data_IF_885498278204
#
_entry.id   IF_885498278204
#
_cell.length_a   1.000
_cell.length_b   1.000
_cell.length_c   1.000
_cell.angle_alpha   90.00
_cell.angle_beta   90.00
_cell.angle_gamma   90.00
#
_symmetry.space_group_name_H-M   'P 1'
#
loop_
_entity.id
_entity.type
_entity.pdbx_description
1 polymer ?
#
# COMPACT_ATOMS: atom_id res chain seq x y z
N UNK A 1 -12.33 -5.00 3.85
CA UNK A 1 -12.33 -5.58 3.47
C UNK A 1 -11.53 -6.98 3.49
N UNK A 2 -12.52 -8.09 4.23
CA UNK A 2 -12.86 -9.44 4.52
C UNK A 2 -12.12 -10.26 3.93
N UNK A 3 -10.97 -9.98 2.95
CA UNK A 3 -9.87 -10.57 2.18
C UNK A 3 -8.47 -9.98 2.22
N UNK A 4 -8.07 -8.84 3.17
CA UNK A 4 -6.72 -8.14 3.16
C UNK A 4 -6.43 -8.44 1.56
N UNK A 5 -7.75 -7.15 1.30
CA UNK A 5 -6.64 -7.00 -0.20
C UNK A 5 -6.87 -5.22 -0.02
N UNK A 6 -6.05 -4.71 -0.62
CA UNK A 6 -6.04 -2.81 -0.81
C UNK A 6 -6.05 -2.59 -2.37
N UNK A 7 -6.44 -1.04 -2.56
CA UNK A 7 -6.46 -0.48 -3.82
C UNK A 7 -5.67 0.89 -3.41
N UNK A 8 -4.69 0.58 -3.34
CA UNK A 8 -3.31 2.16 -3.29
C UNK A 8 -3.35 2.84 -4.70
N UNK A 9 -3.52 2.66 -5.54
CA UNK A 9 -3.82 3.08 -6.85
C UNK A 9 -5.21 2.90 -7.51
N UNK A 10 -5.56 3.86 -8.31
CA UNK A 10 -6.73 3.61 -8.72
C UNK A 10 -6.54 2.34 -10.27
N UNK A 11 -4.69 1.82 -10.76
CA UNK A 11 -4.75 0.87 -11.10
C UNK A 11 -3.89 -0.61 -10.68
N UNK A 12 -3.85 -0.32 -9.26
CA UNK A 12 -3.23 -1.77 -8.33
C UNK A 12 -3.93 -1.52 -7.79
N UNK A 13 -4.55 -3.33 -7.23
CA UNK A 13 -4.54 -3.83 -6.29
C UNK A 13 -3.89 -5.02 -5.29
N UNK A 14 -3.56 -4.77 -4.33
CA UNK A 14 -2.45 -5.67 -3.61
C UNK A 14 -2.94 -6.14 -2.85
N UNK A 15 -2.14 -7.20 -2.12
CA UNK A 15 -2.67 -8.10 -0.77
C UNK A 15 -1.70 -7.50 0.10
N UNK A 16 -2.26 -7.14 1.63
CA UNK A 16 -1.69 -6.92 2.73
C UNK A 16 -0.41 -6.97 3.22
N UNK A 17 -0.68 -8.78 3.26
CA UNK A 17 -0.29 -9.50 4.02
C UNK A 17 1.02 -9.91 3.17
N UNK A 18 1.46 -9.37 1.86
CA UNK A 18 2.56 -8.98 1.46
C UNK A 18 3.43 -7.96 0.75
N UNK A 19 3.09 -6.66 1.58
CA UNK A 19 3.44 -5.56 2.01
C UNK A 19 4.70 -5.57 2.80
N UNK A 20 6.18 -5.28 2.21
CA UNK A 20 7.04 -5.31 2.82
C UNK A 20 7.70 -4.06 3.93
N UNK A 21 7.36 -3.33 3.17
CA UNK A 21 7.55 -1.72 3.66
C UNK A 21 6.67 -0.82 2.67
N UNK A 22 6.53 0.33 3.69
CA UNK A 22 6.19 1.95 2.81
C UNK A 22 7.28 2.59 2.31
N UNK A 23 7.87 2.92 1.73
CA UNK A 23 8.10 4.14 1.29
C UNK A 23 7.60 5.27 0.94
N UNK A 24 8.36 6.83 2.02
CA UNK A 24 7.60 8.14 2.04
C UNK A 24 8.53 8.74 0.44
N UNK A 25 8.95 8.42 -0.15
CA UNK A 25 9.84 8.77 -0.90
C UNK A 25 8.62 9.00 -2.31
N UNK A 26 8.68 10.52 -2.76
CA UNK A 26 7.95 11.06 -4.46
C UNK A 26 6.42 11.07 -4.04
N UNK A 27 6.03 10.98 -2.84
CA UNK A 27 4.74 11.02 -2.93
C UNK A 27 4.19 9.65 -1.65
N UNK A 28 4.92 8.50 -1.79
CA UNK A 28 4.90 7.66 -0.84
C UNK A 28 4.22 5.99 -2.51
N UNK A 29 5.15 5.35 -1.76
CA UNK A 29 4.66 3.48 -2.81
C UNK A 29 4.64 2.44 -1.44
N UNK A 30 4.22 1.43 -1.63
CA UNK A 30 4.41 0.62 -1.56
C UNK A 30 5.29 -0.52 -1.88
N UNK A 31 5.92 -0.97 -1.46
CA UNK A 31 6.85 -1.99 -1.60
C UNK A 31 6.38 -3.55 -1.08
N UNK A 32 6.03 -4.45 -2.07
CA UNK A 32 6.01 -5.56 -2.14
C UNK A 32 7.43 -6.92 -1.98
N UNK A 33 6.74 -8.03 -1.08
CA UNK A 33 7.84 -8.67 -1.07
C UNK A 33 8.58 -9.13 -2.29
N UNK A 34 8.33 -9.32 -3.72
CA UNK A 34 8.59 -9.24 -4.66
C UNK A 34 9.05 -7.90 -5.32
N UNK A 35 9.67 -7.12 -4.33
CA UNK A 35 10.39 -5.66 -4.60
C UNK A 35 10.13 -4.85 -5.55
N UNK A 36 8.78 -5.52 -6.25
CA UNK A 36 7.95 -4.01 -7.03
C UNK A 36 7.71 -3.00 -5.80
N UNK A 37 7.52 -1.86 -6.47
CA UNK A 37 7.41 -0.37 -5.75
C UNK A 37 5.75 -0.15 -6.65
N UNK A 38 4.66 0.06 -5.70
CA UNK A 38 3.47 0.01 -6.25
C UNK A 38 3.11 1.56 -5.70
N UNK A 39 2.79 2.65 -6.87
CA UNK A 39 2.87 4.16 -5.97
C UNK A 39 1.51 4.15 -5.40
N UNK A 40 1.02 4.99 -4.45
CA UNK A 40 0.22 4.98 -3.60
C UNK A 40 -0.25 6.98 -3.94
N UNK A 41 -1.71 6.72 -4.43
CA UNK A 41 -2.29 7.88 -4.47
C UNK A 41 -2.51 8.77 -3.55
N UNK A 42 -2.04 10.00 -3.43
CA UNK A 42 -2.04 11.26 -2.06
C UNK A 42 -2.96 10.82 -1.13
N UNK A 43 -4.43 10.85 -2.25
CA UNK A 43 -5.75 10.73 -1.09
C UNK A 43 -5.67 9.57 -0.53
N UNK A 44 -5.33 8.52 -0.68
CA UNK A 44 -5.13 7.08 0.06
C UNK A 44 -3.99 6.65 1.16
N UNK A 45 -2.91 7.25 1.01
CA UNK A 45 -1.94 7.44 1.93
C UNK A 45 -2.62 7.52 3.06
N UNK A 46 -3.36 8.59 3.89
CA UNK A 46 -3.51 8.81 5.23
C UNK A 46 -4.46 7.31 5.45
N UNK A 47 -5.40 6.44 4.54
CA UNK A 47 -6.21 5.23 4.29
C UNK A 47 -5.14 4.26 4.97
N UNK A 48 -3.99 4.29 4.08
CA UNK A 48 -3.12 3.04 3.88
C UNK A 48 -2.44 3.12 4.83
N UNK A 49 -1.65 4.18 5.31
CA UNK A 49 -1.21 4.17 6.78
C UNK A 49 -2.04 3.71 7.59
N UNK A 50 -2.92 3.93 8.08
CA UNK A 50 -3.68 3.38 9.01
C UNK A 50 -4.19 2.13 9.08
N UNK A 51 -4.48 1.49 7.77
CA UNK A 51 -4.20 0.18 7.69
C UNK A 51 -3.06 -0.64 8.15
N UNK A 52 -1.92 -0.18 7.58
CA UNK A 52 -0.31 -0.79 8.25
C UNK A 52 -0.68 -0.76 9.41
N UNK A 53 -1.11 0.49 10.38
CA UNK A 53 -0.84 0.96 11.84
C UNK A 53 -1.73 -0.66 12.45
N UNK A 54 -2.82 -0.73 11.93
CA UNK A 54 -3.48 -1.82 12.74
C UNK A 54 -3.68 -3.16 11.91
N UNK A 55 -2.28 -3.37 11.50
CA UNK A 55 -1.79 -4.84 11.06
C UNK A 55 -1.26 -5.57 11.80
#
# INVERSE_FOLDING_TARGET
TPYGFIRPHHSHLINVNRILRFDKINGGSLVMETLEEIPVSHRKKAEILQILDNL
#
